data_IF_548123880745
#
_entry.id   IF_548123880745
#
_cell.length_a   1.000
_cell.length_b   1.000
_cell.length_c   1.000
_cell.angle_alpha   90.00
_cell.angle_beta   90.00
_cell.angle_gamma   90.00
#
_symmetry.space_group_name_H-M   'P 1'
#
loop_
_entity.id
_entity.type
_entity.pdbx_description
1 polymer ?
#
# COMPACT_ATOMS: atom_id res chain seq x y z
N UNK A 1 -9.84 4.00 -9.86
CA UNK A 1 -10.99 2.91 -9.81
C UNK A 1 -11.03 3.53 -8.13
N UNK A 2 -12.04 2.77 -7.56
CA UNK A 2 -11.83 2.66 -5.99
C UNK A 2 -12.05 1.31 -5.56
N UNK A 3 -11.43 0.85 -4.81
CA UNK A 3 -11.89 -0.45 -4.71
C UNK A 3 -12.07 -0.87 -2.69
N UNK A 4 -12.86 -1.01 -2.36
CA UNK A 4 -13.00 -1.56 -0.79
C UNK A 4 -12.00 -2.58 -0.57
N UNK A 5 -11.51 -2.65 0.66
CA UNK A 5 -10.83 -3.13 1.11
C UNK A 5 -11.44 -3.64 3.02
N UNK A 6 -11.64 -4.88 3.07
CA UNK A 6 -11.52 -5.69 4.74
C UNK A 6 -10.33 -6.10 5.14
N UNK A 7 -9.73 -5.62 6.31
CA UNK A 7 -8.65 -6.26 7.08
C UNK A 7 -8.91 -7.72 7.99
N UNK A 8 -8.18 -8.49 8.17
CA UNK A 8 -8.19 -9.62 9.48
C UNK A 8 -8.97 -9.01 10.56
N UNK A 9 -8.61 -7.82 10.82
CA UNK A 9 -9.30 -7.42 12.02
C UNK A 9 -10.35 -6.26 12.03
N UNK A 10 -11.33 -6.59 10.52
CA UNK A 10 -11.96 -5.85 10.39
C UNK A 10 -12.63 -4.43 10.06
N UNK A 11 -11.15 -3.68 9.95
CA UNK A 11 -10.99 -2.18 9.51
C UNK A 11 -11.70 -2.38 7.95
N UNK A 12 -11.94 -0.95 7.95
CA UNK A 12 -12.74 -0.99 6.17
C UNK A 12 -11.76 -0.32 5.77
N UNK A 13 -10.79 -0.47 4.67
CA UNK A 13 -10.39 0.99 3.87
C UNK A 13 -11.00 1.11 2.31
N UNK A 14 -10.65 2.46 1.49
CA UNK A 14 -10.53 2.26 0.30
C UNK A 14 -9.13 2.54 -0.17
N UNK A 15 -9.18 2.05 -1.49
CA UNK A 15 -7.87 1.93 -2.08
C UNK A 15 -8.44 2.35 -3.62
N UNK A 16 -7.15 3.46 -3.79
CA UNK A 16 -7.83 4.17 -4.92
C UNK A 16 -6.68 3.57 -6.08
N UNK A 17 -6.80 3.45 -7.34
CA UNK A 17 -5.99 3.22 -8.27
C UNK A 17 -6.10 3.45 -9.40
N UNK A 18 -4.92 4.59 -9.73
CA UNK A 18 -5.00 5.64 -10.55
C UNK A 18 -4.66 4.64 -12.31
N UNK A 19 -5.43 4.68 -13.35
CA UNK A 19 -5.47 3.57 -14.71
C UNK A 19 -4.66 4.51 -15.62
N UNK A 20 -4.19 5.47 -15.31
CA UNK A 20 -4.09 6.30 -16.38
C UNK A 20 -3.36 6.19 -17.62
N UNK A 21 -1.65 5.51 -17.15
CA UNK A 21 -1.17 4.73 -17.55
C UNK A 21 -0.93 3.27 -17.79
N UNK A 22 -2.00 2.19 -17.25
CA UNK A 22 -2.16 1.48 -17.38
C UNK A 22 -2.76 0.57 -18.31
N UNK A 23 -1.89 -0.65 -19.16
CA UNK A 23 -0.80 -1.83 -18.38
C UNK A 23 0.47 -1.16 -18.42
N UNK A 24 0.78 -0.14 -18.95
CA UNK A 24 2.42 0.34 -19.85
C UNK A 24 2.73 0.67 -18.29
N UNK A 25 2.86 1.19 -17.58
CA UNK A 25 3.04 1.70 -16.37
C UNK A 25 2.55 1.36 -14.85
N UNK A 26 3.79 1.11 -14.02
CA UNK A 26 2.80 0.63 -12.58
C UNK A 26 2.04 1.85 -11.90
N UNK A 27 0.66 1.45 -11.98
CA UNK A 27 -0.19 2.12 -11.44
C UNK A 27 -0.02 3.13 -10.39
N UNK A 28 -0.29 4.31 -10.05
CA UNK A 28 -0.43 4.49 -8.49
C UNK A 28 -1.60 4.12 -7.55
N UNK A 29 -1.31 3.80 -6.36
CA UNK A 29 -2.09 2.97 -5.19
C UNK A 29 -2.38 3.81 -4.16
N UNK A 30 -2.90 4.10 -3.19
CA UNK A 30 -3.57 4.69 -2.49
C UNK A 30 -4.86 4.08 -1.81
N UNK A 31 -4.22 4.21 0.01
CA UNK A 31 -5.28 4.42 0.69
C UNK A 31 -5.79 6.05 0.85
N UNK A 32 -7.19 6.13 0.57
CA UNK A 32 -7.86 7.18 0.74
C UNK A 32 -7.94 7.97 1.43
N UNK A 33 -6.55 7.83 2.66
CA UNK A 33 -7.03 8.44 3.88
C UNK A 33 -5.48 9.01 4.42
N UNK A 34 -5.14 9.66 4.88
CA UNK A 34 -3.66 9.73 4.92
C UNK A 34 -3.05 9.13 6.99
N UNK A 35 -2.40 7.89 6.24
CA UNK A 35 -2.23 7.36 7.93
C UNK A 35 -1.53 7.84 8.77
N UNK A 36 -1.40 7.08 9.20
CA UNK A 36 -0.50 7.73 10.76
C UNK A 36 0.64 6.61 11.01
N UNK A 37 2.03 6.19 11.26
CA UNK A 37 2.51 5.33 11.82
C UNK A 37 2.21 5.04 13.27
N UNK A 38 2.63 4.00 13.90
CA UNK A 38 2.53 3.74 15.34
C UNK A 38 2.78 4.97 16.32
N UNK A 39 3.73 5.79 16.30
CA UNK A 39 4.35 7.01 16.63
C UNK A 39 3.39 8.25 16.66
N UNK A 40 2.18 8.46 15.34
CA UNK A 40 1.77 9.46 15.02
C UNK A 40 2.44 10.10 13.67
N UNK A 41 3.36 9.71 13.52
CA UNK A 41 3.93 10.62 12.15
C UNK A 41 3.07 10.06 10.79
N UNK A 42 2.69 10.86 10.15
CA UNK A 42 1.86 11.18 8.46
C UNK A 42 2.88 10.63 8.07
N UNK A 43 2.42 9.33 7.13
CA UNK A 43 2.91 8.76 6.05
C UNK A 43 2.90 8.92 4.38
N UNK A 44 3.33 10.35 4.56
CA UNK A 44 3.20 11.49 3.18
C UNK A 44 4.68 11.29 2.36
N UNK A 45 5.12 10.87 2.70
CA UNK A 45 6.80 10.29 1.80
C UNK A 45 7.37 9.49 1.67
N UNK A 46 7.77 9.41 0.62
CA UNK A 46 8.90 7.76 0.28
C UNK A 46 9.53 7.25 1.67
N UNK A 47 9.32 6.16 1.96
CA UNK A 47 10.02 5.44 3.06
C UNK A 47 10.20 4.15 2.67
N UNK A 48 11.94 3.56 2.42
CA UNK A 48 11.27 1.92 1.87
C UNK A 48 11.28 0.85 3.38
N UNK A 49 11.70 1.16 4.70
CA UNK A 49 11.10 0.30 5.34
C UNK A 49 9.74 0.38 5.58
N UNK A 50 8.69 1.85 5.40
CA UNK A 50 7.23 1.13 5.43
C UNK A 50 6.56 1.11 4.24
N UNK A 51 7.53 1.21 2.84
CA UNK A 51 6.96 0.74 1.76
C UNK A 51 5.69 1.59 1.15
N UNK A 52 6.09 3.08 1.19
CA UNK A 52 4.89 4.19 0.55
C UNK A 52 5.95 4.68 -0.14
N UNK A 53 5.33 5.35 -0.94
CA UNK A 53 5.93 6.53 -1.78
C UNK A 53 5.32 7.93 -1.40
N UNK A 54 5.80 9.06 -2.63
CA UNK A 54 5.63 10.31 -2.23
C UNK A 54 3.99 11.05 -2.34
N UNK A 55 3.24 11.39 -0.92
CA UNK A 55 1.53 11.34 -0.77
C UNK A 55 1.43 12.45 -2.15
N UNK A 56 0.32 11.92 -2.34
CA UNK A 56 -0.57 12.76 -3.44
C UNK A 56 -2.18 12.98 -3.22
N UNK A 57 -2.90 14.19 -3.10
CA UNK A 57 -4.12 14.07 -2.97
C UNK A 57 -4.45 14.19 -1.11
N UNK A 58 -3.25 14.24 -0.40
CA UNK A 58 -3.53 14.20 0.87
C UNK A 58 -3.77 12.51 1.59
N UNK A 59 -3.25 11.47 0.39
CA UNK A 59 -3.60 9.73 1.02
C UNK A 59 -1.87 9.57 0.91
N UNK A 60 -2.14 8.46 1.64
CA UNK A 60 -1.14 7.67 1.92
C UNK A 60 -0.84 6.81 0.78
N UNK A 61 0.01 7.20 -0.04
CA UNK A 61 0.30 6.14 -1.50
C UNK A 61 1.52 4.58 -0.95
N UNK A 62 0.90 4.10 -1.34
CA UNK A 62 1.48 2.43 -1.39
C UNK A 62 2.40 2.41 -2.24
N UNK A 63 3.81 1.57 -1.99
CA UNK A 63 4.57 0.83 -3.07
C UNK A 63 4.40 -0.35 -3.08
N UNK A 64 3.82 -0.90 -4.01
CA UNK A 64 2.74 -2.59 -4.19
C UNK A 64 3.65 -3.10 -5.17
N UNK A 65 4.75 -2.41 -6.17
CA UNK A 65 5.48 -3.04 -7.00
C UNK A 65 6.54 -2.53 -7.27
N UNK A 66 7.52 -2.70 -7.55
CA UNK A 66 8.75 -2.46 -7.80
C UNK A 66 9.27 -2.27 -9.33
N UNK A 67 9.71 -1.11 -9.55
CA UNK A 67 10.07 -1.13 -11.13
C UNK A 67 10.69 -2.18 -11.93
N UNK A 68 11.43 -3.08 -11.30
CA UNK A 68 11.88 -3.97 -12.20
C UNK A 68 10.71 -5.44 -11.73
N UNK A 69 9.66 -5.57 -10.94
CA UNK A 69 8.60 -6.48 -10.97
C UNK A 69 7.53 -6.61 -11.89
N UNK A 70 7.24 -5.23 -12.74
CA UNK A 70 6.18 -5.01 -12.98
C UNK A 70 6.31 -5.24 -14.54
N UNK A 71 5.05 -5.66 -14.83
CA UNK A 71 4.80 -6.00 -16.48
C UNK A 71 3.61 -6.05 -17.02
N UNK A 72 3.38 -5.45 -18.21
CA UNK A 72 1.65 -5.49 -18.64
C UNK A 72 0.85 -6.42 -18.32
N UNK A 73 1.49 -7.34 -18.38
CA UNK A 73 0.64 -8.52 -17.89
C UNK A 73 -0.52 -8.66 -16.20
N UNK A 74 0.64 -8.12 -15.51
CA UNK A 74 -0.15 -7.84 -14.42
C UNK A 74 -1.35 -7.31 -14.43
N UNK A 75 -2.53 -8.12 -13.48
CA UNK A 75 -3.97 -7.63 -13.27
C UNK A 75 -4.09 -6.64 -12.55
N UNK A 76 -5.20 -6.31 -12.25
CA UNK A 76 -5.78 -5.05 -11.56
C UNK A 76 -5.81 -5.75 -9.42
N UNK A 77 -6.31 -7.33 -10.30
CA UNK A 77 -6.50 -8.21 -9.33
C UNK A 77 -5.39 -8.34 -8.25
N UNK A 78 -4.59 -8.65 -9.15
CA UNK A 78 -3.35 -8.75 -8.36
C UNK A 78 -2.57 -7.29 -7.47
N UNK A 79 -3.05 -6.13 -8.15
CA UNK A 79 -2.81 -5.16 -7.34
C UNK A 79 -3.31 -4.89 -6.03
N UNK A 80 -4.79 -5.38 -6.42
CA UNK A 80 -5.41 -4.78 -5.38
C UNK A 80 -4.98 -6.10 -4.18
N UNK A 81 -4.85 -7.22 -4.14
CA UNK A 81 -3.66 -8.03 -3.64
C UNK A 81 -2.99 -7.54 -2.74
N UNK A 82 -1.83 -7.32 -3.21
CA UNK A 82 -0.69 -6.48 -3.07
C UNK A 82 -1.39 -5.26 -1.98
N UNK A 83 -1.70 -4.42 -2.52
CA UNK A 83 -2.70 -3.83 -0.97
C UNK A 83 -3.11 -4.19 -0.17
N UNK A 84 -3.82 -4.85 -0.83
CA UNK A 84 -4.38 -5.41 0.74
C UNK A 84 -3.69 -6.06 1.40
N UNK A 85 -2.56 -6.47 1.26
CA UNK A 85 -1.73 -7.45 2.15
C UNK A 85 -0.81 -5.73 2.65
N UNK A 86 -0.40 -5.09 1.93
CA UNK A 86 0.04 -3.77 2.96
C UNK A 86 -0.61 -3.08 3.95
N UNK A 87 -2.13 -3.53 3.82
CA UNK A 87 -2.68 -2.95 4.83
C UNK A 87 -2.69 -4.08 6.16
N UNK A 88 -2.63 -4.96 5.60
CA UNK A 88 -2.62 -6.27 7.03
C UNK A 88 -1.50 -6.14 6.91
N UNK A 89 -0.20 -6.03 6.65
CA UNK A 89 1.17 -5.26 7.22
C UNK A 89 1.45 -3.95 8.20
N UNK A 90 0.71 -3.21 7.60
CA UNK A 90 0.21 -1.77 8.50
C UNK A 90 -0.54 -2.25 9.70
N UNK A 91 -1.66 -2.87 9.71
CA UNK A 91 -2.08 -2.86 11.03
C UNK A 91 -1.24 -3.84 11.83
N UNK A 92 -0.30 -4.73 11.43
CA UNK A 92 0.94 -5.49 12.20
C UNK A 92 1.60 -4.66 12.42
N UNK A 93 2.21 -3.23 11.88
CA UNK A 93 2.90 -2.36 12.19
C UNK A 93 2.40 -1.78 13.63
N UNK A 94 0.98 -1.40 13.68
CA UNK A 94 0.22 -0.42 14.61
C UNK A 94 0.58 -1.31 15.87
N UNK A 95 0.42 -2.35 15.61
CA UNK A 95 0.38 -3.54 16.79
C UNK A 95 1.77 -3.67 17.44
N UNK A 96 2.63 -4.02 16.58
CA UNK A 96 4.15 -4.40 17.28
C UNK A 96 4.93 -3.03 17.03
N UNK A 97 4.86 -2.03 16.34
CA UNK A 97 5.99 -1.08 16.38
C UNK A 97 7.27 -1.57 15.14
N UNK A 98 6.89 -2.49 14.63
CA UNK A 98 7.91 -3.25 13.91
C UNK A 98 7.64 -2.87 12.33
N UNK A 99 8.29 -2.55 11.66
CA UNK A 99 8.14 -1.59 10.04
C UNK A 99 7.46 -2.52 9.19
N UNK A 100 6.87 -2.12 8.44
CA UNK A 100 6.42 -3.24 7.29
C UNK A 100 7.05 -4.11 6.48
N UNK A 101 8.49 -3.77 6.55
CA UNK A 101 9.33 -4.35 5.82
C UNK A 101 10.01 -5.60 6.36
N UNK A 102 9.93 -5.35 7.71
CA UNK A 102 10.21 -6.52 8.71
C UNK A 102 9.21 -7.75 8.00
N UNK A 103 7.97 -7.63 8.02
CA UNK A 103 7.21 -8.36 7.67
C UNK A 103 7.70 -9.01 6.46
N UNK A 104 7.25 -8.22 5.47
CA UNK A 104 8.05 -8.89 3.93
C UNK A 104 8.81 -9.66 4.05
N UNK A 105 9.79 -9.33 5.15
CA UNK A 105 11.60 -10.17 4.89
C UNK A 105 11.41 -11.41 5.94
N UNK A 106 9.99 -11.87 6.68
CA UNK A 106 9.81 -12.72 7.57
C UNK A 106 8.01 -13.32 7.09
N UNK A 107 7.84 -13.43 6.27
CA UNK A 107 6.81 -14.11 5.78
C UNK A 107 7.13 -15.40 5.00
N UNK A 108 6.59 -16.36 5.71
CA UNK A 108 7.34 -17.83 5.46
C UNK A 108 6.76 -18.40 4.18
#
# INVERSE_FOLDING_TARGET
ILLGAVTNSKNIYTIRIDLDQFPNEVPKAFVTKMLLTKTGSRMDSASAPMHTLGSEHGFTRICHYGYNSWTPMVSIYKIYIKCRLWLEMYEAHLRTGKNIDFFLNHQA
#
